data_IF_643064040452
#
_entry.id   IF_643064040452
#
_cell.length_a   1.000
_cell.length_b   1.000
_cell.length_c   1.000
_cell.angle_alpha   90.00
_cell.angle_beta   90.00
_cell.angle_gamma   90.00
#
_symmetry.space_group_name_H-M   'P 1'
#
loop_
_entity.id
_entity.type
_entity.pdbx_description
1 polymer ?
#
# COMPACT_ATOMS: atom_id res chain seq x y z
N UNK A 1 -16.10 16.19 14.04
CA UNK A 1 -14.92 15.20 13.45
C UNK A 1 -14.38 14.69 11.68
N UNK A 2 -13.90 15.66 11.34
CA UNK A 2 -13.96 15.99 9.96
C UNK A 2 -13.54 14.63 9.48
N UNK A 3 -14.36 13.90 8.19
CA UNK A 3 -13.84 12.81 8.16
C UNK A 3 -12.85 13.01 6.68
N UNK A 4 -11.34 12.75 7.09
CA UNK A 4 -10.62 12.50 5.70
C UNK A 4 -11.41 12.35 4.55
N UNK A 5 -12.00 13.31 3.41
CA UNK A 5 -12.82 12.88 2.72
C UNK A 5 -12.94 14.01 1.18
N UNK A 6 -11.73 14.52 1.04
CA UNK A 6 -12.13 15.32 -0.46
C UNK A 6 -10.81 14.01 -1.20
N UNK A 7 -11.42 13.43 -2.20
CA UNK A 7 -10.27 12.87 -3.30
C UNK A 7 -9.76 14.29 -4.47
N UNK A 8 -8.93 14.44 -4.71
CA UNK A 8 -8.34 14.58 -5.64
C UNK A 8 -7.58 14.18 -6.90
N UNK A 9 -8.60 14.04 -7.91
CA UNK A 9 -7.71 13.03 -9.10
C UNK A 9 -6.64 13.73 -9.72
N UNK A 10 -5.55 13.44 -9.31
CA UNK A 10 -4.29 13.74 -9.67
C UNK A 10 -3.87 12.46 -10.10
N UNK A 11 -3.29 12.73 -11.78
CA UNK A 11 -2.52 11.45 -12.35
C UNK A 11 -1.47 10.97 -12.30
N UNK A 12 -0.42 11.95 -11.19
CA UNK A 12 0.27 11.19 -10.76
C UNK A 12 1.27 11.90 -9.17
N UNK A 13 0.79 11.05 -8.42
CA UNK A 13 1.35 11.85 -7.07
C UNK A 13 2.28 10.88 -6.32
N UNK A 14 3.59 11.20 -6.42
CA UNK A 14 4.72 11.05 -5.37
C UNK A 14 4.14 11.39 -3.55
N UNK A 15 4.06 10.94 -2.92
CA UNK A 15 4.39 11.27 -1.42
C UNK A 15 3.29 11.95 -0.83
N UNK A 16 2.33 11.51 0.23
CA UNK A 16 1.36 12.30 0.55
C UNK A 16 2.23 12.55 2.41
N UNK A 17 2.00 14.33 2.68
CA UNK A 17 1.85 13.87 4.23
C UNK A 17 3.23 14.53 4.18
N UNK A 18 3.66 15.52 5.22
CA UNK A 18 4.68 16.16 5.79
C UNK A 18 5.82 15.16 5.96
N UNK A 19 7.02 14.96 6.01
CA UNK A 19 7.76 13.78 6.46
C UNK A 19 8.64 14.33 6.81
N UNK A 20 9.65 14.81 7.96
CA UNK A 20 10.94 15.44 8.21
C UNK A 20 11.93 13.91 7.96
N UNK A 21 12.73 14.04 6.64
CA UNK A 21 13.81 13.11 6.38
C UNK A 21 14.68 13.99 6.24
N UNK A 22 15.86 13.66 6.67
CA UNK A 22 17.13 14.10 6.27
C UNK A 22 17.06 15.51 6.46
N UNK A 23 16.00 16.71 7.57
CA UNK A 23 16.32 17.65 7.40
C UNK A 23 15.78 18.50 5.82
N UNK A 24 15.16 17.93 5.33
CA UNK A 24 14.29 18.06 3.81
C UNK A 24 12.98 18.05 4.31
N UNK A 25 12.35 18.75 4.18
CA UNK A 25 10.68 18.65 4.25
C UNK A 25 9.95 17.91 2.67
N UNK A 26 9.16 17.14 3.26
CA UNK A 26 8.62 16.53 1.96
C UNK A 26 6.87 16.93 1.97
N UNK A 27 6.30 16.29 1.43
CA UNK A 27 4.65 16.77 0.63
C UNK A 27 4.35 17.86 0.12
N UNK A 28 3.66 18.89 0.16
CA UNK A 28 2.96 19.87 -0.48
C UNK A 28 4.08 21.16 -0.15
N UNK A 29 5.07 21.54 -0.58
CA UNK A 29 6.05 22.31 -0.03
C UNK A 29 5.95 23.77 -0.47
N UNK A 30 4.67 24.07 -1.31
CA UNK A 30 4.46 24.89 -1.96
C UNK A 30 3.17 25.46 -1.83
N UNK A 31 2.40 26.88 -2.56
CA UNK A 31 0.99 26.71 -2.92
C UNK A 31 0.41 25.57 -4.13
N UNK A 32 -0.70 25.73 -3.99
CA UNK A 32 -1.26 24.56 -4.92
C UNK A 32 -2.26 25.36 -5.55
N UNK A 33 -2.06 25.43 -7.18
CA UNK A 33 -2.89 26.54 -7.89
C UNK A 33 -3.86 25.59 -8.56
N UNK A 34 -4.61 26.18 -8.74
CA UNK A 34 -6.18 25.95 -10.01
C UNK A 34 -6.25 27.45 -10.67
N UNK A 35 -5.71 27.04 -12.44
CA UNK A 35 -5.95 28.21 -13.37
C UNK A 35 -5.60 29.56 -12.51
N UNK A 36 -4.35 29.26 -12.22
CA UNK A 36 -3.59 30.78 -11.26
C UNK A 36 -4.05 30.79 -10.05
N UNK A 37 -5.18 30.10 -9.10
CA UNK A 37 -5.72 30.85 -7.91
C UNK A 37 -5.15 29.87 -6.97
N UNK A 38 -4.37 30.45 -6.15
CA UNK A 38 -4.23 29.21 -4.59
C UNK A 38 -5.37 28.96 -4.14
N UNK A 39 -5.40 27.83 -3.96
CA UNK A 39 -5.99 26.89 -3.45
C UNK A 39 -5.93 26.79 -1.55
N UNK A 40 -7.10 26.93 -0.76
CA UNK A 40 -6.38 27.10 0.55
C UNK A 40 -7.60 26.14 1.29
N UNK A 41 -7.91 26.41 2.72
CA UNK A 41 -8.53 25.33 3.43
C UNK A 41 -8.84 24.34 3.88
N UNK A 42 -7.37 23.98 3.41
CA UNK A 42 -6.91 21.84 3.19
C UNK A 42 -6.87 21.57 4.60
N UNK A 43 -7.29 20.09 4.50
CA UNK A 43 -7.19 19.05 5.40
C UNK A 43 -6.22 18.31 5.36
N UNK A 44 -5.23 18.36 6.29
CA UNK A 44 -4.18 17.05 5.79
C UNK A 44 -3.79 16.68 7.20
N UNK A 45 -4.24 14.88 6.49
CA UNK A 45 -4.53 13.62 7.52
C UNK A 45 -3.58 13.19 7.11
N UNK A 46 -2.74 12.33 8.56
CA UNK A 46 -0.91 11.15 8.46
C UNK A 46 -2.32 9.61 8.40
N UNK A 47 -1.66 9.07 7.25
CA UNK A 47 -2.12 7.47 7.23
C UNK A 47 -0.89 7.05 7.69
N UNK A 48 -1.56 6.39 9.27
CA UNK A 48 -0.23 5.31 9.75
C UNK A 48 -0.54 3.82 9.31
N UNK A 49 -0.22 3.59 8.53
CA UNK A 49 -0.32 2.16 7.61
C UNK A 49 0.41 1.02 8.68
N UNK A 50 0.89 1.21 9.54
CA UNK A 50 1.67 0.52 10.33
C UNK A 50 0.57 -0.28 11.39
N UNK A 51 -0.47 0.65 11.75
CA UNK A 51 -1.29 0.73 12.81
C UNK A 51 -3.09 0.41 12.15
N UNK A 52 -3.02 0.61 11.07
CA UNK A 52 -4.33 0.47 10.34
C UNK A 52 -5.28 -0.58 9.99
N UNK A 53 -4.86 -1.52 10.97
CA UNK A 53 -5.54 -3.22 11.22
C UNK A 53 -7.00 -2.92 11.91
N UNK A 54 -7.37 -1.92 12.41
CA UNK A 54 -8.31 -1.32 13.31
C UNK A 54 -9.50 -1.34 12.78
N UNK A 55 -9.75 -1.05 11.52
CA UNK A 55 -11.63 -0.67 11.09
C UNK A 55 -11.66 -1.31 10.03
N UNK A 56 -11.87 -2.90 9.92
CA UNK A 56 -12.75 -3.78 8.62
C UNK A 56 -13.68 -3.54 8.15
N UNK A 57 -14.27 -3.33 9.38
CA UNK A 57 -16.38 -2.74 9.55
C UNK A 57 -16.51 -1.88 8.83
N UNK A 58 -15.50 -0.49 8.03
CA UNK A 58 -15.59 0.56 7.67
C UNK A 58 -15.39 0.73 6.05
N UNK A 59 -15.83 -0.71 5.43
CA UNK A 59 -15.63 -0.23 3.70
C UNK A 59 -16.27 0.25 3.04
N UNK A 60 -15.75 1.61 2.44
CA UNK A 60 -16.37 1.99 1.35
C UNK A 60 -15.51 1.62 0.18
N UNK A 61 -15.64 0.59 -0.34
CA UNK A 61 -15.16 -0.45 -1.36
C UNK A 61 -15.29 0.83 -2.19
N UNK A 62 -14.16 1.25 -3.08
CA UNK A 62 -14.11 1.41 -3.68
C UNK A 62 -14.13 -0.02 -4.90
N UNK A 63 -14.63 0.28 -6.31
CA UNK A 63 -14.61 -1.22 -7.31
C UNK A 63 -12.82 -1.75 -6.80
N UNK A 64 -13.26 -3.28 -7.11
CA UNK A 64 -11.73 -3.69 -6.68
C UNK A 64 -10.83 -3.32 -8.44
N UNK A 65 -9.90 -3.17 -7.76
CA UNK A 65 -8.71 -3.29 -8.82
C UNK A 65 -8.10 -1.60 -8.82
N UNK A 66 -8.65 -0.81 -7.53
CA UNK A 66 -8.36 0.43 -7.53
C UNK A 66 -7.08 0.75 -6.78
N UNK A 67 -6.44 1.94 -6.70
CA UNK A 67 -5.79 2.12 -5.81
C UNK A 67 -6.82 2.43 -4.13
N UNK A 68 -6.25 2.05 -3.19
CA UNK A 68 -6.77 2.23 -1.57
C UNK A 68 -5.73 1.16 -1.11
N UNK A 69 -6.28 1.20 0.29
CA UNK A 69 -6.07 0.17 1.26
C UNK A 69 -6.62 -1.37 1.06
N UNK A 70 -5.80 -2.67 0.73
CA UNK A 70 -6.45 -3.75 1.10
C UNK A 70 -6.15 -4.60 2.02
N UNK A 71 -7.05 -5.44 2.85
CA UNK A 71 -6.84 -5.94 4.07
C UNK A 71 -7.15 -7.47 3.57
N UNK A 72 -5.67 -8.11 4.22
CA UNK A 72 -6.01 -9.49 3.93
C UNK A 72 -5.97 -10.36 5.35
N UNK A 73 -6.33 -11.80 5.31
CA UNK A 73 -5.80 -12.78 6.22
C UNK A 73 -5.77 -13.90 5.62
N UNK A 74 -4.65 -14.54 6.41
CA UNK A 74 -4.16 -15.56 5.67
C UNK A 74 -3.31 -17.12 6.91
N UNK A 75 -3.28 -17.92 6.94
CA UNK A 75 -3.04 -19.13 8.07
C UNK A 75 -2.03 -19.75 7.73
N UNK A 76 -0.84 -19.42 8.39
CA UNK A 76 0.29 -20.42 8.80
C UNK A 76 0.37 -21.51 9.40
N UNK A 77 0.34 -22.39 9.38
CA UNK A 77 1.08 -23.79 10.16
C UNK A 77 2.66 -23.69 10.94
N UNK A 78 3.11 -23.80 10.47
CA UNK A 78 4.78 -23.52 10.69
C UNK A 78 5.31 -22.30 10.62
N UNK A 79 5.87 -21.17 10.88
CA UNK A 79 6.50 -20.08 10.56
C UNK A 79 7.82 -20.20 9.66
N UNK A 80 7.78 -20.08 8.37
CA UNK A 80 9.17 -20.08 7.58
C UNK A 80 9.04 -18.78 6.55
N UNK A 81 10.30 -18.67 6.20
CA UNK A 81 10.90 -17.39 5.14
C UNK A 81 9.87 -17.47 4.30
N UNK A 82 9.31 -16.75 3.68
CA UNK A 82 8.42 -16.96 2.10
C UNK A 82 8.62 -15.28 1.35
N UNK A 83 8.03 -15.27 0.84
CA UNK A 83 7.87 -13.90 0.15
C UNK A 83 6.52 -13.66 -0.37
N UNK A 84 5.76 -12.57 -0.49
CA UNK A 84 4.87 -12.03 -1.28
C UNK A 84 5.29 -11.58 -2.44
N UNK A 85 4.39 -11.76 -3.28
CA UNK A 85 4.33 -12.13 -5.12
C UNK A 85 3.53 -11.55 -5.10
N UNK A 86 3.89 -9.84 -5.95
CA UNK A 86 3.09 -8.70 -6.14
C UNK A 86 3.09 -9.08 -7.78
N UNK A 87 3.15 -10.00 -8.59
CA UNK A 87 3.00 -9.60 -10.31
C UNK A 87 1.40 -9.15 -10.22
N UNK A 88 1.50 -8.79 -10.86
CA UNK A 88 -0.37 -8.28 -11.06
C UNK A 88 -0.62 -7.12 -10.22
N UNK A 89 0.38 -6.23 -9.74
CA UNK A 89 -0.06 -5.06 -8.81
C UNK A 89 0.82 -4.48 -9.19
N UNK A 90 0.53 -3.29 -8.73
CA UNK A 90 1.51 -2.12 -9.21
C UNK A 90 2.24 -1.29 -8.51
N UNK A 91 2.14 -0.11 -7.42
CA UNK A 91 2.82 0.23 -7.02
C UNK A 91 2.24 0.48 -5.82
N UNK A 92 3.13 -0.22 -4.45
CA UNK A 92 2.73 0.00 -3.03
C UNK A 92 3.47 -0.49 -2.06
N UNK A 93 2.89 -0.86 -0.76
CA UNK A 93 4.31 -0.81 0.41
C UNK A 93 3.10 -1.95 1.07
N UNK A 94 3.36 -3.28 1.11
CA UNK A 94 2.99 -3.54 2.16
C UNK A 94 3.04 -4.12 4.02
N UNK A 95 2.27 -4.37 4.66
CA UNK A 95 2.27 -4.94 6.11
C UNK A 95 1.88 -6.06 6.60
N UNK A 96 3.08 -6.80 6.96
CA UNK A 96 2.20 -8.15 7.70
C UNK A 96 2.71 -7.73 9.60
N UNK A 97 1.26 -8.20 10.16
CA UNK A 97 1.38 -7.84 11.53
C UNK A 97 1.55 -7.00 12.12
N UNK A 98 1.67 -5.69 11.33
CA UNK A 98 2.34 -4.39 11.85
C UNK A 98 3.22 -3.90 11.61
N UNK A 99 4.49 -5.12 10.81
CA UNK A 99 5.51 -5.11 10.21
C UNK A 99 5.42 -4.69 8.93
N UNK A 100 6.17 -2.95 8.45
CA UNK A 100 6.34 -2.72 6.91
C UNK A 100 7.96 -3.82 6.44
N UNK A 101 6.74 -4.62 5.40
CA UNK A 101 7.93 -5.31 5.04
C UNK A 101 8.67 -5.05 3.86
N UNK A 102 8.10 -3.97 3.35
CA UNK A 102 8.75 -2.84 2.46
C UNK A 102 8.08 -2.08 1.39
N UNK A 103 8.69 -1.56 -0.19
CA UNK A 103 7.39 -1.26 -0.98
C UNK A 103 8.10 -2.27 -2.15
N UNK A 104 7.07 -2.58 -3.33
CA UNK A 104 7.19 -2.94 -4.08
C UNK A 104 6.26 -2.07 -5.32
N UNK A 105 7.03 -2.12 -6.61
CA UNK A 105 6.64 -1.40 -7.34
C UNK A 105 6.86 -3.06 -8.80
N UNK A 106 5.65 -3.68 -8.81
CA UNK A 106 5.60 -4.92 -10.17
C UNK A 106 5.07 -4.25 -11.32
N UNK A 107 5.20 -3.19 -11.97
CA UNK A 107 4.31 -2.56 -12.61
C UNK A 107 5.71 -2.09 -13.31
N UNK A 108 6.63 -2.05 -13.04
CA UNK A 108 7.91 -1.71 -13.40
C UNK A 108 9.27 -2.82 -13.04
N UNK A 109 8.91 -3.66 -12.22
CA UNK A 109 10.40 -4.27 -11.44
C UNK A 109 11.19 -3.90 -11.54
N UNK A 110 12.50 -4.45 -11.66
CA UNK A 110 12.64 -6.06 -12.03
C UNK A 110 12.15 -7.10 -10.54
N UNK A 111 12.05 -6.38 -9.51
CA UNK A 111 11.75 -7.06 -8.14
C UNK A 111 10.79 -7.27 -8.22
N UNK A 112 10.08 -8.51 -8.29
CA UNK A 112 8.49 -8.63 -8.13
C UNK A 112 7.88 -9.21 -6.84
N UNK A 113 8.88 -9.43 -5.65
CA UNK A 113 8.44 -9.97 -4.30
C UNK A 113 9.42 -9.61 -3.32
N UNK A 114 8.43 -9.40 -2.35
CA UNK A 114 8.71 -8.97 -1.22
C UNK A 114 9.40 -9.86 -0.26
N UNK A 115 10.25 -9.88 0.64
CA UNK A 115 10.92 -10.96 1.24
C UNK A 115 10.13 -10.71 2.48
N UNK A 116 9.86 -11.78 3.27
CA UNK A 116 9.32 -12.39 4.72
C UNK A 116 9.85 -12.91 5.50
N UNK A 117 10.18 -12.46 6.84
CA UNK A 117 11.41 -13.36 7.36
C UNK A 117 9.58 -13.96 8.35
N UNK A 118 10.23 -15.26 8.60
CA UNK A 118 9.66 -16.05 9.28
C UNK A 118 8.98 -15.46 10.81
N UNK A 119 10.34 -14.39 11.21
CA UNK A 119 10.05 -13.55 12.70
C UNK A 119 8.77 -12.67 12.39
N UNK A 120 7.98 -12.65 11.30
CA UNK A 120 6.78 -11.28 10.91
C UNK A 120 5.76 -12.37 10.89
N UNK A 121 5.48 -13.58 11.15
CA UNK A 121 4.64 -14.37 11.21
C UNK A 121 4.56 -15.35 12.20
N UNK A 122 3.30 -15.92 12.95
CA UNK A 122 3.02 -16.54 13.59
C UNK A 122 2.33 -17.48 13.42
N UNK A 123 2.10 -18.65 13.94
CA UNK A 123 0.84 -20.23 13.76
C UNK A 123 -0.25 -19.58 13.71
N UNK A 124 -1.29 -19.51 13.06
CA UNK A 124 -2.53 -19.46 12.90
C UNK A 124 -2.96 -17.99 11.91
N UNK A 125 -3.49 -17.29 12.44
CA UNK A 125 -3.80 -16.49 11.59
C UNK A 125 -2.72 -15.65 11.83
N UNK A 126 -2.56 -14.32 10.22
CA UNK A 126 -1.84 -13.85 10.04
C UNK A 126 -2.71 -12.57 9.21
N UNK A 127 -2.43 -11.30 9.42
CA UNK A 127 -3.00 -9.93 8.54
C UNK A 127 -1.96 -9.54 7.95
N UNK A 128 -2.21 -9.56 6.51
CA UNK A 128 -1.96 -8.66 5.78
C UNK A 128 -2.85 -7.19 5.14
N UNK A 129 -1.84 -6.21 5.09
CA UNK A 129 -2.15 -4.68 5.29
C UNK A 129 -1.40 -4.30 3.29
N UNK A 130 -2.12 -4.02 2.29
CA UNK A 130 -1.45 -3.33 1.05
C UNK A 130 -2.52 -2.05 1.10
N UNK A 131 -1.37 -0.66 0.37
CA UNK A 131 -1.47 0.39 0.34
C UNK A 131 -0.93 0.15 -1.06
N UNK A 132 -1.92 0.07 -2.01
CA UNK A 132 -1.86 0.23 -3.34
C UNK A 132 -2.12 1.27 -4.02
N UNK A 133 -1.02 2.29 -5.06
CA UNK A 133 -1.21 3.26 -5.82
C UNK A 133 -1.64 3.65 -6.53
N UNK A 134 -1.37 2.54 -7.67
CA UNK A 134 -1.88 2.34 -9.11
C UNK A 134 -3.13 1.33 -9.37
N UNK A 135 -3.16 0.50 -8.56
CA UNK A 135 -4.38 -0.44 -8.91
C UNK A 135 -3.62 -1.89 -9.20
N UNK A 136 -4.32 -2.68 -9.12
CA UNK A 136 -3.66 -4.31 -9.33
C UNK A 136 -4.68 -5.24 -10.52
N UNK A 137 -4.72 -5.78 -11.17
CA UNK A 137 -5.72 -6.94 -12.05
C UNK A 137 -6.02 -7.74 -11.53
N UNK A 138 -5.22 -8.23 -9.95
CA UNK A 138 -5.36 -9.69 -9.59
C UNK A 138 -6.66 -9.76 -8.66
N UNK A 139 -7.29 -9.61 -9.21
CA UNK A 139 -8.90 -9.49 -8.70
C UNK A 139 -10.03 -9.45 -9.29
N UNK A 140 -11.25 -10.40 -8.51
CA UNK A 140 -12.24 -11.20 -8.93
C UNK A 140 -13.42 -10.86 -8.38
N UNK A 141 -14.34 -10.52 -8.94
CA UNK A 141 -15.44 -9.39 -8.92
C UNK A 141 -15.47 -8.20 -7.66
N UNK A 142 -14.82 -8.76 -6.10
CA UNK A 142 -14.69 -7.88 -4.73
C UNK A 142 -13.47 -8.45 -4.39
N UNK A 143 -12.91 -9.67 -4.56
CA UNK A 143 -11.67 -9.85 -3.50
C UNK A 143 -10.62 -9.68 -4.82
N UNK A 144 -9.28 -9.22 -4.32
CA UNK A 144 -8.29 -9.29 -4.56
C UNK A 144 -6.74 -10.22 -3.99
N UNK A 145 -6.14 -10.40 -4.87
CA UNK A 145 -5.13 -11.61 -4.05
C UNK A 145 -3.84 -11.36 -4.37
N UNK A 146 -3.10 -11.88 -3.47
CA UNK A 146 -1.95 -11.96 -4.08
C UNK A 146 -1.16 -13.44 -3.11
N UNK A 147 0.13 -14.54 -3.66
CA UNK A 147 0.37 -14.77 -3.66
C UNK A 147 1.57 -15.32 -2.49
N UNK A 148 1.54 -16.12 -1.37
CA UNK A 148 3.09 -16.26 -0.98
C UNK A 148 3.75 -17.47 -1.70
N UNK A 149 5.57 -17.16 -1.79
CA UNK A 149 6.36 -18.04 -2.94
C UNK A 149 7.55 -18.04 -1.55
N UNK A 150 8.24 -19.22 -2.85
CA UNK A 150 9.12 -19.77 -1.73
C UNK A 150 10.53 -19.32 -1.93
N UNK A 151 10.55 -18.43 -3.06
CA UNK A 151 12.16 -18.10 -3.78
C UNK A 151 11.42 -16.41 -4.33
N UNK A 152 12.69 -15.69 -4.23
CA UNK A 152 12.29 -14.41 -4.79
C UNK A 152 12.19 -14.02 -6.58
N UNK A 153 11.73 -13.76 -7.10
CA UNK A 153 10.85 -13.60 -8.44
C UNK A 153 11.25 -12.27 -8.72
N UNK A 154 12.26 -11.98 -10.10
CA UNK A 154 12.64 -11.31 -10.42
C UNK A 154 12.54 -10.82 -12.21
N UNK A 155 12.03 -10.08 -12.68
CA UNK A 155 11.60 -10.15 -14.14
C UNK A 155 11.96 -8.94 -14.65
N UNK A 156 13.28 -8.67 -15.78
CA UNK A 156 14.07 -7.40 -16.08
C UNK A 156 13.40 -7.55 -17.62
N UNK A 157 12.96 -6.14 -17.55
CA UNK A 157 12.82 -6.01 -19.26
C UNK A 157 13.60 -5.61 -19.47
N UNK A 158 13.84 -6.26 -20.93
CA UNK A 158 15.06 -6.55 -22.11
C UNK A 158 14.68 -4.93 -23.16
#
# INVERSE_FOLDING_TARGET
MDLCGKSLKVKQLKDFGYVYMNKKHLGILSDVELDKNVLHGWTQCKLDITNDYADISSSNAQGAGKHGVYHGIFNVDVPTDTFINTTGWGKGVAVINGNNIGRYWASEGPQMTLYVPAAFLQPGENFLLVLELEGTTNCSESTCSLSLVDRPIYVWSS
#
